data_IF_368105429662
#
_entry.id   IF_368105429662
#
_cell.length_a   1.000
_cell.length_b   1.000
_cell.length_c   1.000
_cell.angle_alpha   90.00
_cell.angle_beta   90.00
_cell.angle_gamma   90.00
#
_symmetry.space_group_name_H-M   'P 1'
#
loop_
_entity.id
_entity.type
_entity.pdbx_description
1 polymer ?
#
# COMPACT_ATOMS: atom_id res chain seq x y z
N UNK A 1 31.69 -19.10 -0.71
CA UNK A 1 31.47 -18.10 -0.26
C UNK A 1 30.14 -17.04 -0.32
N UNK A 2 30.52 -16.26 -1.56
CA UNK A 2 29.32 -15.10 -2.13
C UNK A 2 27.79 -16.02 -2.41
N UNK A 3 27.65 -17.02 -2.65
CA UNK A 3 26.68 -17.59 -2.71
C UNK A 3 25.61 -17.98 -1.36
N UNK A 4 26.49 -17.98 -0.51
CA UNK A 4 25.54 -18.19 0.98
C UNK A 4 25.48 -16.87 1.54
N UNK A 5 25.66 -15.37 1.00
CA UNK A 5 25.65 -14.59 1.43
C UNK A 5 24.22 -13.94 1.03
N UNK A 6 24.33 -13.90 -0.40
CA UNK A 6 23.10 -13.36 -1.19
C UNK A 6 22.15 -14.24 -0.76
N UNK A 7 21.80 -15.46 -0.41
CA UNK A 7 20.73 -16.63 0.49
C UNK A 7 20.85 -15.83 1.52
N UNK A 8 21.67 -15.52 2.20
CA UNK A 8 21.63 -14.76 3.42
C UNK A 8 20.67 -13.35 3.71
N UNK A 9 20.81 -12.61 2.88
CA UNK A 9 20.25 -11.30 2.05
C UNK A 9 18.65 -11.33 1.68
N UNK A 10 18.76 -12.46 0.88
CA UNK A 10 17.39 -12.87 0.67
C UNK A 10 15.83 -13.06 1.49
N UNK A 11 16.73 -14.19 2.54
CA UNK A 11 16.29 -14.45 3.50
C UNK A 11 15.92 -13.21 4.80
N UNK A 12 16.26 -12.53 4.33
CA UNK A 12 16.28 -11.19 5.96
C UNK A 12 15.38 -10.15 5.33
N UNK A 13 15.25 -10.54 3.85
CA UNK A 13 14.26 -9.33 2.76
C UNK A 13 12.81 -10.09 3.42
N UNK A 14 13.20 -11.31 3.28
CA UNK A 14 11.24 -12.09 3.05
C UNK A 14 10.30 -11.57 3.89
N UNK A 15 10.58 -11.53 5.30
CA UNK A 15 9.56 -10.80 6.44
C UNK A 15 8.83 -9.28 6.05
N UNK A 16 9.31 -8.72 5.69
CA UNK A 16 9.40 -7.29 4.85
C UNK A 16 9.00 -7.70 3.31
N UNK A 17 9.11 -8.15 2.19
CA UNK A 17 8.41 -8.64 0.89
C UNK A 17 7.10 -9.40 1.59
N UNK A 18 7.00 -10.25 2.63
CA UNK A 18 5.59 -10.78 2.91
C UNK A 18 4.65 -9.59 3.17
N UNK A 19 5.29 -8.26 4.43
CA UNK A 19 4.14 -7.19 4.38
C UNK A 19 3.50 -6.07 3.36
N UNK A 20 4.43 -6.46 2.11
CA UNK A 20 4.59 -6.07 0.48
C UNK A 20 3.27 -6.68 -0.28
N UNK A 21 3.20 -7.81 0.11
CA UNK A 21 1.81 -8.77 -0.47
C UNK A 21 1.16 -8.33 0.13
N UNK A 22 1.11 -8.16 1.40
CA UNK A 22 -0.19 -8.13 2.20
C UNK A 22 -0.47 -6.96 2.27
N UNK A 23 0.06 -5.18 1.89
CA UNK A 23 -0.56 -4.30 1.54
C UNK A 23 -0.89 -4.57 0.15
N UNK A 24 -0.22 -4.96 -0.56
CA UNK A 24 -0.84 -4.95 -2.26
C UNK A 24 -1.87 -5.43 -2.37
N UNK A 25 -2.46 -6.99 -1.87
CA UNK A 25 -3.28 -7.63 -1.79
C UNK A 25 -4.77 -6.67 -1.23
N UNK A 26 -4.41 -5.80 -0.35
CA UNK A 26 -5.32 -5.42 0.19
C UNK A 26 -5.47 -3.87 -0.15
N UNK A 27 -4.92 -3.22 -1.19
CA UNK A 27 -4.90 -2.46 -2.64
C UNK A 27 -6.47 -3.26 -3.86
N UNK A 28 -5.42 -4.29 -3.39
CA UNK A 28 -6.02 -4.80 -5.01
C UNK A 28 -7.57 -5.06 -4.69
N UNK A 29 -7.93 -4.95 -3.41
CA UNK A 29 -9.51 -5.49 -3.21
C UNK A 29 -10.41 -4.21 -3.95
N UNK A 30 -9.18 -2.60 -3.27
CA UNK A 30 -9.99 -1.59 -3.13
C UNK A 30 -10.16 -1.30 -4.57
N UNK A 31 -9.33 -1.34 -5.37
CA UNK A 31 -9.07 -1.49 -7.32
C UNK A 31 -10.44 -1.80 -7.52
N UNK A 32 -10.35 -3.51 -7.30
CA UNK A 32 -11.94 -4.25 -8.30
C UNK A 32 -12.90 -3.69 -7.60
N UNK A 33 -13.38 -3.38 -6.06
CA UNK A 33 -14.74 -2.81 -5.90
C UNK A 33 -15.17 -1.77 -5.56
N UNK A 34 -13.90 -0.50 -6.23
CA UNK A 34 -14.57 0.82 -6.79
C UNK A 34 -15.09 0.94 -8.12
N UNK A 35 -14.86 0.17 -9.07
CA UNK A 35 -15.68 -0.05 -9.81
C UNK A 35 -17.03 -0.54 -9.74
N UNK A 36 -17.15 -1.64 -9.16
CA UNK A 36 -18.83 -2.29 -8.86
C UNK A 36 -19.46 -0.86 -8.12
N UNK A 37 -18.81 -0.26 -7.23
CA UNK A 37 -19.11 0.89 -6.36
C UNK A 37 -19.95 2.06 -7.27
N UNK A 38 -18.86 2.11 -8.70
CA UNK A 38 -19.23 3.42 -9.31
C UNK A 38 -20.33 2.49 -10.35
N UNK A 39 -20.42 1.23 -10.78
CA UNK A 39 -21.75 1.00 -11.45
C UNK A 39 -22.81 1.33 -10.49
N UNK A 40 -22.93 1.17 -9.55
CA UNK A 40 -23.94 1.51 -8.74
C UNK A 40 -24.33 2.69 -7.71
N UNK A 41 -23.44 4.00 -8.57
CA UNK A 41 -23.73 5.04 -7.92
C UNK A 41 -24.02 5.94 -9.46
N UNK A 42 -24.33 7.46 -9.03
CA UNK A 42 -24.18 7.98 -10.09
C UNK A 42 -23.00 8.88 -10.82
N UNK A 43 -22.99 8.27 -12.15
CA UNK A 43 -21.76 8.82 -12.92
C UNK A 43 -21.83 10.30 -13.48
N UNK A 44 -23.13 10.66 -13.15
CA UNK A 44 -22.93 11.92 -14.16
C UNK A 44 -22.33 13.24 -13.42
N UNK A 45 -21.86 13.78 -14.94
CA UNK A 45 -20.68 14.97 -14.04
C UNK A 45 -21.71 15.98 -14.07
N UNK A 46 -21.98 16.52 -12.54
CA UNK A 46 -22.45 17.64 -12.54
C UNK A 46 -24.22 17.69 -13.04
N UNK A 47 -24.25 18.75 -13.61
CA UNK A 47 -25.50 18.82 -14.42
C UNK A 47 -25.47 18.59 -16.15
N UNK A 48 -24.06 18.08 -16.75
CA UNK A 48 -23.96 17.10 -17.83
C UNK A 48 -24.67 15.98 -17.83
N UNK A 49 -25.12 15.79 -19.32
CA UNK A 49 -25.13 14.79 -19.80
C UNK A 49 -24.11 13.19 -19.91
N UNK A 50 -22.89 13.55 -19.45
CA UNK A 50 -21.60 12.75 -20.13
C UNK A 50 -21.94 11.47 -18.43
N UNK A 51 -21.98 10.50 -18.80
CA UNK A 51 -21.83 9.72 -18.11
C UNK A 51 -20.25 8.51 -18.44
N UNK A 52 -19.82 9.11 -16.91
CA UNK A 52 -18.27 8.40 -16.52
C UNK A 52 -18.13 6.76 -16.69
N UNK A 53 -17.23 6.47 -17.39
CA UNK A 53 -17.29 4.93 -17.73
C UNK A 53 -16.69 4.30 -15.69
N UNK A 54 -17.32 3.16 -15.24
CA UNK A 54 -17.11 3.05 -13.91
C UNK A 54 -15.49 2.58 -13.28
N UNK A 55 -14.92 1.88 -14.70
CA UNK A 55 -13.66 1.93 -14.83
C UNK A 55 -12.84 2.69 -15.06
N UNK A 56 -13.13 3.48 -15.25
CA UNK A 56 -11.89 5.13 -15.71
C UNK A 56 -11.79 5.93 -14.29
N UNK A 57 -12.71 5.79 -13.05
CA UNK A 57 -12.48 6.13 -11.80
C UNK A 57 -10.66 5.49 -11.77
N UNK A 58 -10.50 4.08 -12.07
CA UNK A 58 -9.14 4.10 -11.31
C UNK A 58 -7.79 5.40 -11.97
N UNK A 59 -8.31 5.68 -12.90
CA UNK A 59 -7.30 7.06 -13.22
C UNK A 59 -7.20 7.67 -12.38
N UNK A 60 -7.92 8.17 -11.68
CA UNK A 60 -7.78 9.24 -10.09
C UNK A 60 -6.30 8.45 -9.18
N UNK A 61 -6.27 7.41 -8.98
CA UNK A 61 -5.47 7.05 -8.41
C UNK A 61 -3.80 6.61 -9.09
N UNK A 62 -3.81 7.00 -10.54
CA UNK A 62 -2.80 6.63 -11.32
C UNK A 62 -2.46 8.50 -11.48
N UNK A 63 -2.97 9.25 -11.30
CA UNK A 63 -3.26 11.00 -11.13
C UNK A 63 -2.56 11.19 -9.97
N UNK A 64 -3.35 10.65 -8.57
CA UNK A 64 -2.43 10.83 -7.63
C UNK A 64 -1.38 10.57 -7.50
N UNK A 65 -0.62 9.36 -7.63
CA UNK A 65 0.34 9.07 -7.62
C UNK A 65 1.24 10.15 -8.65
N UNK A 66 1.37 10.01 -9.74
CA UNK A 66 1.95 11.05 -10.57
C UNK A 66 2.39 12.33 -10.02
N UNK A 67 1.24 12.96 -9.60
CA UNK A 67 0.96 14.10 -9.08
C UNK A 67 2.40 14.08 -7.66
N UNK A 68 1.58 13.25 -7.13
CA UNK A 68 2.81 12.95 -6.03
C UNK A 68 4.24 12.47 -6.00
N UNK A 69 4.25 12.12 -7.17
CA UNK A 69 6.24 12.21 -7.62
C UNK A 69 6.93 13.25 -7.24
N UNK A 70 6.31 14.13 -8.09
CA UNK A 70 7.31 15.95 -7.98
C UNK A 70 7.42 16.48 -6.48
N UNK A 71 6.12 16.13 -6.11
CA UNK A 71 5.95 16.81 -4.80
C UNK A 71 7.06 16.46 -3.82
N UNK A 72 6.96 14.63 -3.32
CA UNK A 72 7.75 14.17 -3.06
C UNK A 72 9.20 14.67 -3.50
N UNK A 73 9.40 14.03 -4.48
CA UNK A 73 10.83 14.53 -5.01
C UNK A 73 11.24 16.26 -4.87
N UNK A 74 10.85 17.20 -5.32
CA UNK A 74 10.79 18.67 -5.02
C UNK A 74 10.70 19.12 -3.59
N UNK A 75 10.06 19.04 -2.81
CA UNK A 75 9.25 19.65 -1.58
C UNK A 75 9.90 18.24 -0.46
N UNK A 76 9.33 17.18 -0.46
CA UNK A 76 9.24 16.53 0.82
C UNK A 76 11.04 16.24 0.80
N UNK A 77 11.69 15.58 -0.33
CA UNK A 77 13.28 15.35 -0.20
C UNK A 77 13.71 16.58 0.63
N UNK A 78 13.85 17.35 -0.25
CA UNK A 78 14.68 18.64 0.34
C UNK A 78 14.19 19.22 1.90
N UNK A 79 13.11 19.09 2.29
CA UNK A 79 12.52 19.34 3.46
C UNK A 79 13.01 18.78 4.63
N UNK A 80 13.38 16.89 4.29
CA UNK A 80 13.55 16.09 5.13
C UNK A 80 14.53 16.12 5.61
N UNK A 81 16.18 16.49 4.59
CA UNK A 81 16.93 16.33 4.17
C UNK A 81 17.35 17.54 5.51
N UNK A 82 16.74 18.84 5.10
CA UNK A 82 16.97 19.82 6.00
C UNK A 82 16.84 19.61 7.47
N UNK A 83 15.58 18.91 7.78
CA UNK A 83 15.27 18.62 9.23
C UNK A 83 16.11 17.38 9.77
N UNK A 84 16.32 16.79 9.21
CA UNK A 84 16.82 15.07 9.58
C UNK A 84 18.23 15.23 9.42
N UNK A 85 19.17 15.86 8.58
CA UNK A 85 20.58 15.80 8.39
C UNK A 85 21.16 14.66 7.81
N UNK A 86 20.40 13.95 6.87
CA UNK A 86 20.74 12.65 6.59
C UNK A 86 20.24 13.06 5.09
N UNK A 87 20.88 12.24 4.09
CA UNK A 87 21.00 12.37 2.58
C UNK A 87 19.84 11.81 2.13
N UNK A 88 19.27 11.22 2.75
CA UNK A 88 17.68 10.57 2.02
C UNK A 88 16.31 11.01 2.92
N UNK A 89 16.86 12.16 4.02
CA UNK A 89 16.08 12.54 5.24
C UNK A 89 14.83 11.62 5.34
N UNK A 90 14.19 10.84 5.19
CA UNK A 90 13.05 9.75 5.67
C UNK A 90 13.84 8.40 5.46
N UNK A 91 13.92 7.13 6.75
CA UNK A 91 14.81 6.10 6.38
C UNK A 91 13.46 5.44 5.60
N UNK A 92 14.12 4.25 4.46
CA UNK A 92 13.19 3.26 3.42
C UNK A 92 12.12 2.71 4.48
N UNK A 93 11.91 2.50 5.54
CA UNK A 93 11.16 1.77 6.22
C UNK A 93 10.05 2.76 6.80
N UNK A 94 10.74 3.84 7.31
CA UNK A 94 9.46 4.74 7.25
C UNK A 94 8.57 4.93 6.34
N UNK A 95 9.21 5.37 5.25
CA UNK A 95 8.45 5.63 3.56
C UNK A 95 7.30 4.83 3.35
N UNK A 96 7.97 3.03 3.35
CA UNK A 96 6.91 2.42 3.61
C UNK A 96 5.99 2.17 4.40
N UNK A 97 6.38 2.17 5.93
CA UNK A 97 5.16 2.35 6.74
C UNK A 97 4.35 3.56 6.44
N UNK A 98 4.46 4.41 6.09
CA UNK A 98 3.44 5.45 5.77
C UNK A 98 2.52 5.36 5.17
N UNK A 99 2.86 4.69 3.74
CA UNK A 99 1.95 4.13 2.72
C UNK A 99 1.49 2.70 3.12
N UNK A 100 1.67 2.30 4.05
CA UNK A 100 1.32 1.25 5.07
C UNK A 100 -0.30 1.81 5.77
N UNK A 101 0.29 2.95 6.53
CA UNK A 101 -0.88 3.65 7.46
C UNK A 101 -2.01 4.30 6.53
N UNK A 102 -1.15 4.88 5.09
CA UNK A 102 -2.11 5.39 4.50
C UNK A 102 -3.12 4.44 3.46
N UNK A 103 -3.00 3.50 3.21
CA UNK A 103 -3.55 2.33 2.90
C UNK A 103 -4.45 2.19 4.26
N UNK A 104 -4.53 1.74 5.23
CA UNK A 104 -5.95 1.65 6.30
C UNK A 104 -6.17 2.96 6.07
N UNK A 105 -5.64 3.96 5.80
CA UNK A 105 -6.59 5.73 5.68
C UNK A 105 -7.69 5.50 4.43
N UNK A 106 -7.03 5.16 3.38
CA UNK A 106 -8.13 5.28 2.54
C UNK A 106 -8.84 4.07 2.57
N UNK A 107 -8.26 2.79 2.99
CA UNK A 107 -9.67 1.75 2.90
C UNK A 107 -10.63 1.79 4.03
N UNK A 108 -10.42 2.68 5.11
CA UNK A 108 -11.30 3.14 6.25
C UNK A 108 -12.36 4.14 5.41
N UNK A 109 -11.73 4.89 4.69
CA UNK A 109 -12.38 6.07 4.35
C UNK A 109 -13.23 5.23 2.89
N UNK A 110 -12.78 4.21 2.37
CA UNK A 110 -13.80 3.64 1.47
C UNK A 110 -15.10 2.50 2.02
N UNK A 111 -14.61 2.31 3.26
CA UNK A 111 -15.82 2.19 4.41
C UNK A 111 -17.16 2.90 4.34
N UNK A 112 -16.44 4.05 4.68
CA UNK A 112 -17.77 5.01 5.12
C UNK A 112 -18.14 5.38 4.04
N UNK A 113 -17.34 5.74 3.02
CA UNK A 113 -18.30 6.13 1.53
C UNK A 113 -19.35 5.32 1.12
N UNK A 114 -19.18 3.71 1.53
CA UNK A 114 -19.76 2.69 0.73
C UNK A 114 -21.33 2.59 1.98
N UNK A 115 -20.91 2.54 3.00
CA UNK A 115 -22.04 2.69 4.05
C UNK A 115 -22.55 3.66 3.52
N UNK A 116 -22.23 4.91 3.09
CA UNK A 116 -22.79 6.48 2.92
C UNK A 116 -23.87 5.92 1.55
N UNK A 117 -23.22 5.27 0.49
CA UNK A 117 -23.75 5.23 -0.40
C UNK A 117 -24.78 4.19 -0.47
N UNK A 118 -24.90 3.13 0.31
CA UNK A 118 -25.85 2.03 0.16
C UNK A 118 -27.21 2.61 1.26
N UNK A 119 -26.94 3.31 2.04
CA UNK A 119 -27.83 4.36 2.91
C UNK A 119 -28.68 5.12 1.90
N UNK A 120 -27.56 5.75 1.08
CA UNK A 120 -28.75 6.68 0.73
C UNK A 120 -29.44 5.87 -1.28
N UNK A 121 -28.95 4.58 -1.50
CA UNK A 121 -29.77 3.53 -2.16
C UNK A 121 -30.81 2.95 -1.55
N UNK A 122 -31.12 3.04 -0.10
CA UNK A 122 -32.25 1.98 0.56
C UNK A 122 -33.50 3.44 1.19
N UNK A 123 -32.70 4.49 1.30
CA UNK A 123 -33.44 5.47 1.41
C UNK A 123 -34.47 6.61 0.55
N UNK A 124 -33.36 6.61 0.02
CA UNK A 124 -34.04 7.51 -1.12
C UNK A 124 -34.58 6.72 -3.11
N UNK A 125 -35.33 7.67 -3.61
CA UNK A 125 -35.74 6.59 -4.72
C UNK A 125 -34.48 6.86 -5.93
N UNK A 126 -33.99 5.41 -6.70
CA UNK A 126 -33.42 5.08 -6.99
C UNK A 126 -33.14 5.87 -8.47
N UNK A 127 -31.77 6.69 -9.06
CA UNK A 127 -31.67 6.95 -9.86
C UNK A 127 -31.86 6.29 -11.49
N UNK A 128 -31.70 5.09 -11.21
CA UNK A 128 -31.97 4.01 -12.17
C UNK A 128 -31.37 2.43 -11.79
N UNK A 129 -31.57 1.49 -13.08
CA UNK A 129 -31.05 0.10 -12.25
C UNK A 129 -30.16 -0.17 -13.31
N UNK A 130 -28.99 -0.74 -12.37
CA UNK A 130 -27.61 -1.13 -12.89
C UNK A 130 -27.87 -2.11 -13.64
N UNK A 131 -26.73 -2.46 -14.56
CA UNK A 131 -26.78 -3.55 -15.61
C UNK A 131 -27.34 -5.00 -15.13
N UNK A 132 -26.65 -4.99 -13.92
CA UNK A 132 -26.87 -6.08 -12.90
C UNK A 132 -27.87 -5.86 -11.84
N UNK A 133 -29.06 -5.25 -12.04
CA UNK A 133 -30.40 -4.94 -11.34
C UNK A 133 -30.52 -4.84 -10.05
N UNK A 134 -29.07 -4.06 -9.82
CA UNK A 134 -29.13 -3.30 -8.27
C UNK A 134 -29.56 -1.89 -8.61
N UNK A 135 -30.48 -1.15 -7.79
CA UNK A 135 -30.94 0.21 -7.43
C UNK A 135 -29.47 0.95 -7.70
N UNK A 136 -29.11 2.27 -8.68
CA UNK A 136 -28.40 3.07 -8.67
C UNK A 136 -28.22 4.12 -7.75
N UNK A 137 -27.43 4.28 -6.71
CA UNK A 137 -28.00 5.12 -5.55
C UNK A 137 -27.54 6.22 -6.02
N UNK A 138 -28.30 7.62 -5.51
CA UNK A 138 -28.17 9.08 -5.43
C UNK A 138 -27.37 9.73 -5.75
N UNK A 139 -26.05 9.20 -4.92
CA UNK A 139 -25.09 9.33 -4.53
C UNK A 139 -24.17 9.99 -5.65
N UNK A 140 -23.56 10.57 -5.82
CA UNK A 140 -22.17 11.21 -7.29
C UNK A 140 -21.11 10.13 -7.00
N UNK A 141 -20.75 9.22 -7.47
CA UNK A 141 -19.36 8.87 -7.83
C UNK A 141 -18.05 9.35 -7.44
N UNK A 142 -18.23 10.92 -7.60
CA UNK A 142 -16.95 11.41 -7.19
C UNK A 142 -16.30 11.56 -6.02
N UNK A 143 -17.25 10.88 -5.18
CA UNK A 143 -16.95 10.65 -3.71
C UNK A 143 -16.10 9.58 -3.65
N UNK A 144 -15.47 8.92 -4.23
CA UNK A 144 -14.90 7.80 -4.40
C UNK A 144 -13.27 8.29 -4.97
N UNK A 145 -13.49 9.88 -5.16
CA UNK A 145 -11.87 10.31 -5.63
C UNK A 145 -11.13 10.41 -4.40
N UNK A 146 -11.77 10.62 -3.47
CA UNK A 146 -10.97 10.52 -2.08
C UNK A 146 -10.52 9.51 -1.72
N UNK A 147 -10.72 8.31 -1.72
CA UNK A 147 -10.27 7.21 -1.44
C UNK A 147 -9.85 6.58 -2.56
N UNK A 148 -9.28 6.95 -3.61
CA UNK A 148 -8.77 6.82 -4.51
C UNK A 148 -7.10 7.63 -4.67
N UNK A 149 -7.68 9.06 -4.22
CA UNK A 149 -6.25 9.78 -4.03
C UNK A 149 -5.65 9.34 -2.68
N UNK A 150 -6.14 9.19 -1.84
CA UNK A 150 -5.02 8.64 -0.61
C UNK A 150 -4.24 6.92 -0.82
N UNK A 151 -5.26 6.56 -1.70
CA UNK A 151 -4.63 4.96 -2.55
C UNK A 151 -3.18 5.72 -3.16
N UNK A 152 -3.16 6.88 -3.71
CA UNK A 152 -2.39 7.14 -4.71
C UNK A 152 -1.63 7.37 -4.43
N UNK A 153 -1.24 8.06 -3.21
CA UNK A 153 -0.51 8.55 -2.10
C UNK A 153 0.42 7.77 -1.35
N UNK A 154 -0.71 6.83 -1.05
CA UNK A 154 -0.33 5.87 -0.11
C UNK A 154 0.94 4.77 -1.21
N UNK A 155 0.39 4.37 -2.24
CA UNK A 155 1.01 3.60 -3.46
C UNK A 155 2.12 4.71 -3.55
N UNK A 156 2.52 5.66 -4.17
CA UNK A 156 3.59 6.55 -4.00
C UNK A 156 4.59 6.63 -3.27
N UNK A 157 4.40 6.52 -1.75
CA UNK A 157 5.50 6.51 -0.59
C UNK A 157 5.50 5.21 -0.34
N UNK A 158 5.09 4.03 -0.75
CA UNK A 158 5.24 2.26 -1.12
C UNK A 158 6.10 2.19 -1.82
N UNK A 159 5.81 2.37 -3.01
CA UNK A 159 6.70 1.64 -3.93
C UNK A 159 7.90 2.23 -4.18
N UNK A 160 8.58 3.80 -3.96
CA UNK A 160 9.46 4.60 -3.80
C UNK A 160 10.48 3.78 -2.64
N UNK A 161 10.25 3.48 -2.03
CA UNK A 161 10.54 3.02 -0.33
C UNK A 161 10.76 1.38 -0.43
N UNK A 162 9.87 0.67 -1.21
CA UNK A 162 9.99 -0.87 -1.54
C UNK A 162 11.34 -0.92 -2.90
N UNK A 163 11.07 -0.11 -3.44
CA UNK A 163 12.40 0.07 -4.88
C UNK A 163 14.01 0.20 -4.11
N UNK A 164 13.99 1.11 -3.55
CA UNK A 164 15.17 1.62 -2.83
C UNK A 164 15.64 0.45 -1.80
N UNK A 165 14.80 0.04 -1.20
CA UNK A 165 14.75 -0.73 -0.09
C UNK A 165 15.48 -2.46 -0.76
N UNK A 166 15.22 -2.56 -1.90
CA UNK A 166 15.43 -4.05 -2.91
C UNK A 166 16.72 -3.46 -3.05
N UNK A 167 17.12 -2.42 -3.79
CA UNK A 167 18.37 -1.89 -4.51
C UNK A 167 19.54 -1.72 -3.62
N UNK A 168 19.15 -1.51 -2.30
CA UNK A 168 20.11 -1.22 -1.34
C UNK A 168 20.42 -2.35 -0.22
N UNK A 169 19.53 -3.65 -0.05
CA UNK A 169 20.09 -5.03 0.17
C UNK A 169 20.09 -5.83 -0.72
N UNK A 170 19.78 -5.95 -1.97
CA UNK A 170 20.27 -6.97 -2.86
C UNK A 170 21.36 -6.14 -2.72
N UNK A 171 23.12 -7.21 -3.14
CA UNK A 171 24.06 -7.04 -3.62
C UNK A 171 23.86 -6.26 -5.41
N UNK A 172 24.96 -6.19 -5.51
CA UNK A 172 25.01 -5.57 -7.16
C UNK A 172 25.11 -6.54 -8.35
N UNK A 173 25.36 -7.83 -7.93
CA UNK A 173 24.94 -9.01 -8.90
C UNK A 173 23.72 -8.98 -9.23
N UNK A 174 22.85 -8.73 -8.23
CA UNK A 174 21.16 -9.78 -7.96
C UNK A 174 20.52 -8.27 -8.08
N UNK A 175 20.75 -7.22 -8.67
CA UNK A 175 20.11 -5.74 -9.26
C UNK A 175 18.56 -6.77 -10.15
N UNK A 176 19.02 -7.29 -11.01
CA UNK A 176 17.68 -8.06 -11.83
C UNK A 176 16.80 -8.69 -11.15
N UNK A 177 17.45 -9.81 -9.92
CA UNK A 177 16.72 -10.49 -9.05
C UNK A 177 15.61 -9.08 -8.14
N UNK A 178 15.86 -8.21 -7.41
CA UNK A 178 15.53 -7.41 -6.93
C UNK A 178 13.93 -7.24 -7.68
N UNK A 179 14.13 -6.55 -9.40
CA UNK A 179 12.89 -6.86 -9.76
C UNK A 179 12.06 -7.54 -10.20
N UNK A 180 12.86 -9.04 -10.16
CA UNK A 180 11.57 -10.41 -10.60
C UNK A 180 11.17 -10.35 -8.79
N UNK A 181 11.62 -10.31 -7.72
CA UNK A 181 11.14 -10.12 -6.64
C UNK A 181 9.66 -9.32 -6.43
N UNK A 182 10.04 -7.82 -7.21
CA UNK A 182 8.94 -7.10 -6.92
C UNK A 182 7.43 -7.36 -7.41
N UNK A 183 7.34 -8.04 -8.54
CA UNK A 183 6.91 -8.30 -9.50
C UNK A 183 6.06 -9.66 -9.13
N UNK A 184 7.16 -11.18 -8.35
CA UNK A 184 6.65 -12.20 -7.71
C UNK A 184 5.58 -11.70 -6.74
N UNK A 185 6.14 -10.24 -5.89
CA UNK A 185 5.57 -10.18 -4.64
C UNK A 185 3.73 -10.00 -5.27
N UNK A 186 3.69 -8.83 -6.11
CA UNK A 186 2.66 -8.60 -6.99
C UNK A 186 1.60 -9.26 -7.77
N UNK A 187 1.99 -10.51 -8.47
CA UNK A 187 1.10 -11.57 -8.54
C UNK A 187 0.62 -12.37 -7.60
N UNK A 188 1.84 -12.75 -6.48
CA UNK A 188 1.16 -13.69 -4.68
C UNK A 188 0.37 -12.71 -4.61
N UNK A 189 0.64 -11.27 -4.29
CA UNK A 189 -1.10 -10.52 -4.10
C UNK A 189 -1.62 -10.65 -4.52
N UNK A 190 -1.88 -10.56 -5.42
CA UNK A 190 -3.28 -10.90 -6.87
C UNK A 190 -3.97 -12.34 -6.50
N UNK A 191 -3.24 -13.53 -6.45
CA UNK A 191 -3.46 -14.71 -6.12
C UNK A 191 -4.58 -14.68 -4.48
N UNK A 192 -3.75 -14.16 -3.46
CA UNK A 192 -4.34 -13.74 -2.48
C UNK A 192 -5.29 -13.11 -2.13
N UNK A 193 -5.58 -12.50 -3.17
CA UNK A 193 -6.50 -11.03 -2.70
C UNK A 193 -7.88 -12.13 -3.49
N UNK A 194 -7.85 -12.64 -4.77
CA UNK A 194 -9.09 -13.73 -5.27
C UNK A 194 -8.91 -14.86 -4.10
N UNK A 195 -7.93 -15.46 -3.59
CA UNK A 195 -8.16 -16.27 -2.08
C UNK A 195 -8.93 -15.67 -0.72
N UNK A 196 -9.02 -14.06 -0.35
CA UNK A 196 -9.58 -13.06 0.19
C UNK A 196 -11.26 -13.60 0.01
N UNK A 197 -11.10 -12.86 -1.12
CA UNK A 197 -12.61 -13.10 -1.54
C UNK A 197 -13.16 -14.35 -1.84
N UNK A 198 -12.49 -15.39 -2.41
CA UNK A 198 -13.67 -16.89 -1.78
C UNK A 198 -13.52 -17.24 -0.54
N UNK A 199 -12.68 -16.78 0.58
CA UNK A 199 -12.40 -17.18 1.78
C UNK A 199 -13.81 -16.81 2.63
N UNK A 200 -13.84 -14.79 2.42
CA UNK A 200 -14.98 -14.33 2.39
C UNK A 200 -16.91 -14.74 2.18
N UNK A 201 -16.59 -14.86 0.99
CA UNK A 201 -17.99 -15.97 -0.22
C UNK A 201 -17.99 -17.00 0.67
N UNK A 202 -17.62 -17.54 1.25
CA UNK A 202 -17.70 -18.86 1.73
C UNK A 202 -17.54 -19.36 2.98
N UNK A 203 -17.25 -17.86 3.85
CA UNK A 203 -17.59 -17.94 5.57
C UNK A 203 -18.89 -16.67 5.69
N UNK A 204 -19.45 -15.80 4.61
CA UNK A 204 -20.17 -15.14 4.70
C UNK A 204 -21.88 -15.52 3.86
N UNK A 205 -21.79 -16.24 2.51
CA UNK A 205 -22.84 -16.53 1.85
C UNK A 205 -23.36 -18.43 2.08
N UNK A 206 -23.41 -19.04 3.64
CA UNK A 206 -23.51 -20.29 3.77
C UNK A 206 -24.74 -20.10 4.47
N UNK A 207 -26.34 -20.85 4.10
CA UNK A 207 -27.26 -20.99 4.83
C UNK A 207 -28.09 -20.09 4.46
N UNK A 208 -28.47 -19.20 3.00
CA UNK A 208 -29.51 -18.02 2.60
C UNK A 208 -29.27 -17.18 3.51
N UNK A 209 -28.23 -16.83 4.20
CA UNK A 209 -27.94 -15.49 4.28
C UNK A 209 -27.57 -14.23 3.11
N UNK A 210 -27.65 -12.97 3.63
CA UNK A 210 -26.75 -12.43 2.85
C UNK A 210 -25.46 -11.69 2.42
N UNK A 211 -24.66 -12.92 1.61
CA UNK A 211 -23.23 -12.66 1.15
C UNK A 211 -22.99 -11.06 0.95
N UNK A 212 -21.44 -10.56 1.89
CA UNK A 212 -21.30 -9.70 1.90
C UNK A 212 -21.04 -8.73 0.59
N UNK A 213 -20.71 -10.36 -0.13
CA UNK A 213 -19.92 -9.33 -1.22
C UNK A 213 -21.05 -10.14 -2.75
N UNK A 214 -22.48 -9.91 -2.26
CA UNK A 214 -23.29 -10.11 -3.47
C UNK A 214 -23.09 -9.16 -4.72
N UNK A 215 -23.90 -9.83 -6.19
CA UNK A 215 -23.47 -8.84 -7.07
C UNK A 215 -24.16 -7.85 -7.21
N UNK A 216 -25.37 -7.48 -6.26
CA UNK A 216 -26.18 -6.55 -6.07
C UNK A 216 -25.45 -5.36 -4.57
N UNK A 217 -24.69 -5.23 -4.69
CA UNK A 217 -24.14 -4.39 -3.61
C UNK A 217 -24.89 -3.51 -2.73
N UNK A 218 -26.35 -3.04 -2.94
CA UNK A 218 -27.19 -2.34 -1.74
C UNK A 218 -27.57 -3.52 -1.41
N UNK A 219 -27.74 -4.80 -1.85
CA UNK A 219 -28.29 -6.16 -1.17
C UNK A 219 -26.94 -6.63 -0.09
N UNK A 220 -25.66 -6.60 -0.96
CA UNK A 220 -24.58 -6.63 0.10
C UNK A 220 -24.19 -6.24 1.06
N UNK A 221 -23.02 -6.56 1.88
CA UNK A 221 -22.46 -5.62 2.79
C UNK A 221 -21.21 -5.27 2.46
N UNK A 222 -20.55 -4.58 1.27
CA UNK A 222 -19.19 -3.99 0.70
C UNK A 222 -19.03 -3.56 2.25
N UNK A 223 -19.06 -2.68 2.64
CA UNK A 223 -19.15 -1.69 4.08
C UNK A 223 -18.37 -2.44 4.93
N UNK A 224 -18.49 -3.52 5.19
CA UNK A 224 -17.81 -4.81 6.13
C UNK A 224 -16.88 -5.33 5.69
N UNK A 225 -16.87 -5.33 4.69
CA UNK A 225 -15.56 -6.04 3.65
C UNK A 225 -15.30 -4.85 3.74
N UNK A 226 -15.14 -4.01 3.82
CA UNK A 226 -13.77 -2.70 3.26
C UNK A 226 -13.19 -2.86 5.17
N UNK A 227 -14.12 -2.37 6.06
CA UNK A 227 -13.61 -2.67 7.27
C UNK A 227 -12.70 -4.27 7.73
N UNK A 228 -13.41 -5.38 7.40
CA UNK A 228 -12.72 -6.08 7.79
C UNK A 228 -10.91 -5.64 6.54
N UNK A 229 -11.02 -5.79 5.15
CA UNK A 229 -9.71 -5.39 4.80
C UNK A 229 -8.62 -4.56 5.36
N UNK A 230 -9.61 -2.90 5.80
CA UNK A 230 -8.67 -2.41 6.66
C UNK A 230 -8.30 -3.28 8.05
N UNK A 231 -8.82 -3.74 8.76
CA UNK A 231 -8.54 -4.75 9.46
C UNK A 231 -7.24 -5.46 9.25
N UNK A 232 -7.12 -5.66 8.01
CA UNK A 232 -6.36 -7.06 7.66
C UNK A 232 -5.11 -5.84 7.60
N UNK A 233 -5.23 -5.00 7.14
CA UNK A 233 -4.21 -3.71 6.96
C UNK A 233 -3.32 -3.45 8.12
N UNK A 234 -4.29 -3.03 8.85
CA UNK A 234 -4.02 -2.65 10.43
C UNK A 234 -2.95 -3.67 11.24
N UNK A 235 -3.50 -4.95 10.92
CA UNK A 235 -2.69 -6.34 11.87
C UNK A 235 -1.38 -6.37 10.40
N UNK A 236 -1.23 -6.18 9.40
CA UNK A 236 -0.36 -5.99 8.79
C UNK A 236 0.65 -5.15 8.73
N UNK A 237 0.09 -3.55 9.47
CA UNK A 237 1.12 -2.50 10.13
C UNK A 237 1.46 -2.66 11.38
N UNK A 238 0.92 -3.33 11.92
CA UNK A 238 1.56 -3.55 13.40
C UNK A 238 2.97 -4.85 13.46
N UNK A 239 2.31 -5.80 12.35
CA UNK A 239 3.14 -6.65 11.89
C UNK A 239 4.62 -6.10 11.46
N UNK A 240 4.88 -5.62 10.64
CA UNK A 240 5.64 -4.25 9.31
C UNK A 240 6.56 -3.63 10.58
N UNK A 241 5.90 -2.95 11.68
CA UNK A 241 6.68 -2.07 12.48
C UNK A 241 7.29 -3.21 13.79
N UNK A 242 6.66 -4.32 13.63
CA UNK A 242 7.45 -4.81 14.61
C UNK A 242 8.70 -5.85 13.97
N UNK A 243 8.82 -6.04 12.62
CA UNK A 243 9.58 -6.49 11.28
C UNK A 243 10.82 -5.59 11.31
N UNK A 244 10.55 -4.29 10.77
CA UNK A 244 11.30 -3.19 10.75
C UNK A 244 11.88 -2.43 12.18
N UNK A 245 11.20 -2.58 13.02
CA UNK A 245 12.16 -2.84 14.44
C UNK A 245 12.92 -3.64 14.89
N UNK A 246 12.55 -5.46 14.10
CA UNK A 246 14.05 -6.14 14.04
C UNK A 246 14.88 -6.40 13.03
N UNK A 247 14.74 -5.34 11.95
CA UNK A 247 15.72 -5.20 10.66
C UNK A 247 16.69 -3.92 10.80
N UNK A 248 17.96 -5.35 11.04
CA UNK A 248 19.16 -4.21 11.05
C UNK A 248 19.62 -4.01 9.42
N UNK A 249 19.54 -2.88 8.89
CA UNK A 249 20.35 -2.47 7.65
C UNK A 249 21.69 -3.41 7.22
N UNK A 250 21.51 -3.67 6.36
CA UNK A 250 23.11 -4.30 6.01
C UNK A 250 24.10 -2.93 5.66
N UNK A 251 25.05 -3.16 6.44
CA UNK A 251 25.72 -1.69 6.25
C UNK A 251 25.87 -1.19 7.61
N UNK A 252 25.54 -1.34 8.61
CA UNK A 252 25.53 -0.70 10.31
C UNK A 252 26.98 -1.58 11.00
N UNK A 253 27.83 -2.61 10.11
CA UNK A 253 28.54 -3.29 10.97
C UNK A 253 29.75 -3.31 10.26
N UNK A 254 29.90 -2.41 9.20
CA UNK A 254 31.40 -1.89 7.80
C UNK A 254 31.52 -0.48 7.73
N UNK A 255 31.92 -0.03 8.59
CA UNK A 255 32.14 1.27 8.69
C UNK A 255 31.22 2.19 9.65
N UNK A 256 32.16 1.73 11.10
CA UNK A 256 31.90 3.25 11.57
C UNK A 256 33.19 4.13 11.36
N UNK A 257 33.50 4.85 10.23
CA UNK A 257 34.61 5.09 10.73
C UNK A 257 35.15 5.99 11.96
N UNK A 258 34.17 6.64 12.26
CA UNK A 258 34.77 7.42 13.39
C UNK A 258 35.44 6.05 14.46
N UNK A 259 35.32 5.07 14.86
CA UNK A 259 35.43 3.83 15.08
C UNK A 259 36.86 3.46 14.95
N UNK A 260 37.52 3.12 13.58
CA UNK A 260 38.36 2.69 12.87
C UNK A 260 39.34 3.73 13.26
N UNK A 261 39.05 4.91 12.80
CA UNK A 261 39.96 6.52 13.22
C UNK A 261 40.06 6.62 14.90
N UNK A 262 39.69 5.90 15.68
CA UNK A 262 39.57 5.92 16.95
C UNK A 262 40.82 5.37 17.72
N UNK A 263 40.68 3.83 16.79
CA UNK A 263 41.51 2.58 16.94
C UNK A 263 42.77 2.99 16.67
N UNK A 264 42.85 3.87 15.14
CA UNK A 264 44.43 3.84 14.73
C UNK A 264 45.01 5.10 15.57
N UNK A 265 44.32 6.13 15.85
CA UNK A 265 44.60 7.49 16.65
C UNK A 265 45.64 6.88 18.33
N UNK A 266 45.04 5.34 18.76
CA UNK A 266 45.31 5.27 19.61
C UNK A 266 46.41 3.86 19.69
N UNK A 267 46.51 3.82 18.48
CA UNK A 267 47.54 2.66 18.24
C UNK A 267 48.73 3.52 17.64
N UNK A 268 48.98 4.82 17.41
CA UNK A 268 49.68 5.34 17.19
C UNK A 268 50.66 6.46 18.48
N UNK A 269 49.82 6.39 19.58
CA UNK A 269 49.88 6.80 20.70
C UNK A 269 50.74 6.13 21.66
N UNK A 270 50.53 4.71 21.91
CA UNK A 270 51.02 3.73 22.30
C UNK A 270 52.48 3.42 21.68
N UNK A 271 52.96 3.65 20.90
CA UNK A 271 54.43 3.22 19.36
C UNK A 271 55.45 3.97 20.30
N UNK A 272 55.31 5.48 20.63
CA UNK A 272 56.39 6.28 21.26
C UNK A 272 57.18 6.01 22.41
N UNK A 273 58.31 4.91 22.36
CA UNK A 273 59.15 4.80 23.77
C UNK A 273 59.76 6.36 23.97
N UNK A 274 59.61 6.93 25.05
CA UNK A 274 60.51 7.88 25.57
C UNK A 274 61.53 7.35 26.25
N UNK A 275 62.91 7.82 25.31
CA UNK A 275 63.84 7.74 25.87
C UNK A 275 64.75 6.54 25.89
#
# INVERSE_FOLDING_TARGET
MQQIEEVKCLVRVIPIWVSCILYYMCLHQQSTYVVFQALQSDRYLGNTSFLIPAASFTVFTMLALTIWIPIYDRILVPWARRLTGKEGGITVLQRMGVGIVLSVVSLSIAAVVEERRRRMALQYPPVGIAKNGGAISSMSSLWFICQLVVAGVSEGFNIIGQVEFYYKQFPENMRSIAGSFFFCGMAIASYASGLMITVVHTTTGGAGKSDWLAEDLNKGKLDYFYFFVAGVATVNFFYFVTVARWYRYKGATAGDPALDVALESKSSRTSDPQI
#
